data_IF_610768273673
#
_entry.id   IF_610768273673
#
_cell.length_a   1.000
_cell.length_b   1.000
_cell.length_c   1.000
_cell.angle_alpha   90.00
_cell.angle_beta   90.00
_cell.angle_gamma   90.00
#
_symmetry.space_group_name_H-M   'P 1'
#
loop_
_entity.id
_entity.type
_entity.pdbx_description
1 polymer ?
#
# COMPACT_ATOMS: atom_id res chain seq x y z
N UNK A 1 -13.06 3.51 -9.03
CA UNK A 1 -11.77 3.47 -8.64
C UNK A 1 -11.95 4.51 -7.19
N UNK A 2 -11.61 4.32 -6.35
CA UNK A 2 -11.94 4.42 -5.24
C UNK A 2 -10.28 4.96 -5.17
N UNK A 3 -9.64 6.52 -4.10
CA UNK A 3 -8.32 6.38 -3.97
C UNK A 3 -8.02 6.50 -2.32
N UNK A 4 -7.44 5.67 -1.89
CA UNK A 4 -7.34 5.79 -0.51
C UNK A 4 -6.31 6.02 -0.14
N UNK A 5 -5.88 6.94 1.07
CA UNK A 5 -4.99 7.59 1.83
C UNK A 5 -3.65 6.48 2.36
N UNK A 6 -2.55 6.95 1.79
CA UNK A 6 -1.65 6.57 1.92
C UNK A 6 0.12 7.67 3.63
N UNK A 7 -0.14 7.35 4.52
CA UNK A 7 0.56 8.05 5.23
C UNK A 7 2.10 7.93 6.20
N UNK A 8 3.07 8.83 5.91
CA UNK A 8 4.45 7.83 7.08
C UNK A 8 4.25 8.33 8.10
N UNK A 9 4.36 7.44 9.14
CA UNK A 9 4.62 7.21 10.54
C UNK A 9 5.90 7.72 10.95
N UNK A 10 6.76 8.41 10.90
CA UNK A 10 7.91 8.18 11.56
C UNK A 10 8.11 8.98 13.38
N UNK A 11 8.97 7.92 14.05
CA UNK A 11 9.41 7.77 15.23
C UNK A 11 10.98 7.81 14.82
N UNK A 12 11.46 7.85 16.65
CA UNK A 12 13.02 7.88 16.42
C UNK A 12 13.84 7.08 15.56
N UNK A 13 13.47 5.69 15.89
CA UNK A 13 14.29 5.02 15.14
C UNK A 13 13.98 4.47 13.88
N UNK A 14 12.53 4.23 14.03
CA UNK A 14 11.75 3.63 12.44
C UNK A 14 10.49 4.76 11.81
N UNK A 15 10.78 4.23 10.35
CA UNK A 15 9.52 4.94 9.54
C UNK A 15 8.57 3.20 9.28
N UNK A 16 7.17 4.03 8.97
CA UNK A 16 6.16 3.25 8.78
C UNK A 16 5.43 3.44 7.98
N UNK A 17 5.19 3.16 6.98
CA UNK A 17 4.00 3.38 5.67
C UNK A 17 2.97 3.06 6.29
N UNK A 18 1.65 3.69 6.58
CA UNK A 18 0.43 3.52 6.57
C UNK A 18 -0.53 3.38 5.52
N UNK A 19 -1.07 2.36 5.36
CA UNK A 19 -2.42 2.17 4.25
C UNK A 19 -3.74 2.38 4.58
N UNK A 20 -4.25 3.19 4.58
CA UNK A 20 -5.70 3.41 5.32
C UNK A 20 -6.81 2.96 4.04
N UNK A 21 -7.46 1.55 4.33
CA UNK A 21 -8.26 0.78 3.61
C UNK A 21 -9.92 0.70 4.56
N UNK A 22 -10.43 2.09 4.17
CA UNK A 22 -11.71 1.78 5.17
C UNK A 22 -11.60 2.41 7.01
N UNK A 23 -12.05 1.67 7.41
CA UNK A 23 -11.30 1.46 9.23
C UNK A 23 -10.35 0.79 9.71
N UNK A 24 -9.82 0.12 8.85
CA UNK A 24 -8.71 -0.72 8.82
C UNK A 24 -7.57 0.08 8.33
N UNK A 25 -6.03 -0.08 8.97
CA UNK A 25 -4.87 0.36 8.76
C UNK A 25 -3.66 -0.37 8.65
N UNK A 26 -3.40 -0.62 7.44
CA UNK A 26 -1.97 -1.82 7.29
C UNK A 26 -0.95 -0.96 7.30
N UNK A 27 0.02 -1.59 8.05
CA UNK A 27 1.44 -0.97 8.66
C UNK A 27 2.83 -1.75 7.88
N UNK A 28 3.47 -0.80 7.26
CA UNK A 28 5.02 -1.63 6.55
C UNK A 28 5.84 -0.60 6.73
N UNK A 29 6.60 -1.52 8.57
CA UNK A 29 7.55 -0.74 8.56
C UNK A 29 9.09 -1.29 7.85
N UNK A 30 9.66 0.32 7.46
CA UNK A 30 10.68 0.16 5.77
C UNK A 30 11.62 0.15 6.59
N UNK A 31 12.43 0.20 8.10
CA UNK A 31 13.43 0.09 8.50
C UNK A 31 13.79 -1.45 9.03
N UNK A 32 12.61 -2.29 8.69
CA UNK A 32 13.14 -3.54 9.31
C UNK A 32 12.81 -4.35 7.96
N UNK A 33 14.11 -5.45 7.44
CA UNK A 33 14.11 -7.04 6.94
C UNK A 33 12.93 -7.44 7.54
N UNK A 34 11.20 -7.20 7.13
CA UNK A 34 10.45 -8.55 7.73
C UNK A 34 9.72 -8.77 6.37
N UNK A 35 10.26 -9.51 5.78
CA UNK A 35 9.40 -9.93 4.29
C UNK A 35 7.78 -10.81 4.49
N UNK A 36 7.73 -11.08 5.71
CA UNK A 36 6.61 -11.98 5.89
C UNK A 36 5.25 -10.77 5.92
N UNK A 37 5.51 -9.43 6.54
CA UNK A 37 4.68 -8.54 7.31
C UNK A 37 4.11 -8.57 5.81
N UNK A 38 4.80 -7.91 5.05
CA UNK A 38 4.66 -7.01 3.86
C UNK A 38 4.04 -8.41 2.87
N UNK A 39 4.43 -9.61 3.10
CA UNK A 39 3.14 -10.31 2.71
C UNK A 39 2.11 -10.32 3.02
N UNK A 40 2.06 -10.49 4.21
CA UNK A 40 0.83 -10.38 5.24
C UNK A 40 -0.39 -8.64 4.73
N UNK A 41 0.26 -7.76 4.97
CA UNK A 41 -0.47 -6.72 4.25
C UNK A 41 -0.83 -7.14 2.55
N UNK A 42 0.37 -7.29 1.48
CA UNK A 42 -0.49 -7.51 0.26
C UNK A 42 -1.67 -8.85 -0.01
N UNK A 43 -1.17 -10.01 1.03
CA UNK A 43 -2.82 -10.53 0.93
C UNK A 43 -4.08 -9.99 1.31
N UNK A 44 -4.11 -9.03 2.24
CA UNK A 44 -5.14 -7.87 2.99
C UNK A 44 -5.05 -6.89 1.88
N UNK A 45 -4.26 -6.60 0.63
CA UNK A 45 -4.65 -5.49 -0.27
C UNK A 45 -5.77 -6.25 -1.23
N UNK A 46 -5.11 -8.08 -1.84
CA UNK A 46 -5.92 -8.81 -2.78
C UNK A 46 -7.26 -8.71 -2.86
N UNK A 47 -7.35 -9.08 -1.13
CA UNK A 47 -8.84 -9.10 -0.36
C UNK A 47 -9.98 -8.44 -0.68
N UNK A 48 -8.74 -7.43 -0.58
CA UNK A 48 -9.87 -5.72 -0.89
C UNK A 48 -10.26 -5.84 -2.36
N UNK A 49 -9.30 -5.85 -3.28
CA UNK A 49 -9.28 -6.18 -4.50
C UNK A 49 -10.39 -6.50 -4.92
N UNK A 50 -10.63 -7.91 -4.54
CA UNK A 50 -11.89 -8.64 -4.98
C UNK A 50 -13.52 -7.92 -4.70
N UNK A 51 -13.15 -6.38 -3.82
CA UNK A 51 -14.38 -5.35 -3.63
C UNK A 51 -14.70 -4.54 -4.78
N UNK A 52 -13.27 -4.13 -5.72
CA UNK A 52 -13.52 -3.50 -6.79
C UNK A 52 -12.07 -2.60 -6.55
N UNK A 53 -11.43 -2.26 -7.66
CA UNK A 53 -10.29 -0.99 -7.70
C UNK A 53 -9.99 -0.52 -7.30
N UNK A 54 -8.99 0.16 -6.83
CA UNK A 54 -8.53 1.07 -6.31
C UNK A 54 -7.38 1.60 -5.99
N UNK A 55 -6.76 2.44 -5.68
CA UNK A 55 -5.16 2.99 -5.97
C UNK A 55 -4.71 3.71 -4.34
N UNK A 56 -4.00 4.22 -4.09
CA UNK A 56 -3.44 4.77 -3.16
C UNK A 56 -2.74 6.15 -3.43
N UNK A 57 -3.20 7.14 -2.62
CA UNK A 57 -2.57 8.80 -2.78
C UNK A 57 -1.03 8.70 -1.25
N UNK A 58 0.07 9.20 -1.51
CA UNK A 58 0.67 9.50 -0.30
C UNK A 58 0.37 10.61 -0.59
N UNK A 59 0.39 10.73 0.95
CA UNK A 59 0.07 12.17 1.50
C UNK A 59 1.12 12.47 2.20
N UNK A 60 2.15 13.12 2.61
CA UNK A 60 3.20 13.41 3.74
C UNK A 60 3.36 14.98 3.81
N UNK A 61 3.96 15.26 5.13
CA UNK A 61 4.21 17.10 5.63
C UNK A 61 5.91 17.53 5.33
N UNK A 62 6.82 16.26 4.81
CA UNK A 62 7.79 16.35 4.88
C UNK A 62 8.37 15.62 3.51
N UNK A 63 9.23 16.33 2.94
CA UNK A 63 9.93 15.52 1.53
C UNK A 63 11.27 15.02 1.78
N UNK A 64 11.75 14.16 2.47
CA UNK A 64 12.51 13.69 3.25
C UNK A 64 13.13 12.21 2.31
N UNK A 65 13.98 11.12 2.50
CA UNK A 65 14.56 10.21 2.29
C UNK A 65 13.44 9.20 2.46
N UNK A 66 12.39 9.34 3.62
CA UNK A 66 11.28 7.98 3.47
C UNK A 66 10.27 8.35 2.48
N UNK A 67 9.82 9.95 2.31
CA UNK A 67 9.17 9.95 1.36
C UNK A 67 9.21 9.71 -0.10
N UNK A 68 11.02 9.80 -0.51
CA UNK A 68 11.01 9.51 -2.03
C UNK A 68 10.83 7.85 -1.61
N UNK A 69 11.48 7.01 -1.08
CA UNK A 69 11.15 5.78 -0.85
C UNK A 69 9.76 5.63 -1.04
N UNK A 70 8.96 6.03 -0.11
CA UNK A 70 7.25 5.83 -0.03
C UNK A 70 6.87 5.97 -1.56
N UNK A 71 7.00 6.95 -2.08
CA UNK A 71 6.02 7.76 -2.88
C UNK A 71 7.16 6.75 -4.32
N UNK A 72 7.88 5.93 -4.67
CA UNK A 72 8.06 4.78 -5.37
C UNK A 72 7.77 3.77 -5.28
N UNK A 73 7.62 3.25 -3.80
CA UNK A 73 6.82 2.08 -3.31
C UNK A 73 5.43 2.51 -3.69
N UNK A 74 4.48 3.45 -3.02
CA UNK A 74 3.37 3.64 -3.55
C UNK A 74 3.31 3.61 -5.08
N UNK A 75 3.77 4.27 -6.46
CA UNK A 75 3.62 4.16 -7.57
C UNK A 75 3.86 2.46 -8.08
N UNK A 76 4.49 2.03 -7.77
CA UNK A 76 4.55 0.69 -7.53
C UNK A 76 3.58 -0.53 -7.53
N UNK A 77 3.06 -0.19 -5.99
CA UNK A 77 1.88 -0.66 -5.57
C UNK A 77 0.48 -0.44 -6.38
N UNK A 78 0.27 0.54 -6.46
CA UNK A 78 -0.61 1.23 -7.44
C UNK A 78 -0.75 0.83 -8.70
N UNK A 79 -0.13 0.40 -9.39
CA UNK A 79 0.84 -0.05 -10.56
C UNK A 79 0.08 -1.50 -11.07
N UNK A 80 1.03 -2.19 -9.63
CA UNK A 80 0.97 -3.95 -9.46
C UNK A 80 -0.68 -4.11 -9.20
N UNK A 81 -1.47 -3.45 -8.25
CA UNK A 81 -2.85 -3.57 -7.73
C UNK A 81 -3.89 -3.46 -8.89
N UNK A 82 -3.54 -2.08 -10.08
CA UNK A 82 -4.25 -2.10 -11.16
C UNK A 82 -4.04 -3.37 -12.41
N UNK A 83 -2.91 -4.12 -12.23
CA UNK A 83 -2.52 -5.14 -13.17
C UNK A 83 -3.19 -6.01 -12.53
N UNK A 84 -3.17 -6.53 -11.41
CA UNK A 84 -3.74 -7.93 -10.65
C UNK A 84 -4.86 -8.13 -10.96
N UNK A 85 -6.06 -6.85 -10.76
CA UNK A 85 -7.54 -6.47 -10.51
C UNK A 85 -7.79 -6.83 -12.05
N UNK A 86 -7.20 -6.24 -13.15
CA UNK A 86 -7.25 -6.74 -14.16
C UNK A 86 -7.30 -8.65 -14.43
N UNK A 87 -5.95 -9.13 -14.15
CA UNK A 87 -5.67 -10.51 -14.23
C UNK A 87 -6.94 -10.83 -13.59
N UNK A 88 -7.29 -10.71 -12.25
CA UNK A 88 -8.73 -11.41 -11.55
C UNK A 88 -9.96 -11.31 -12.66
N UNK A 89 -10.24 -10.28 -13.10
CA UNK A 89 -11.22 -9.87 -14.17
C UNK A 89 -11.10 -10.44 -15.03
N UNK A 90 -9.87 -10.63 -15.77
CA UNK A 90 -9.58 -11.66 -17.18
C UNK A 90 -9.93 -12.98 -16.84
N UNK A 91 -9.42 -13.96 -15.89
CA UNK A 91 -9.55 -15.03 -15.61
C UNK A 91 -11.02 -15.37 -14.39
N UNK A 92 -12.04 -14.05 -14.62
CA UNK A 92 -13.21 -14.54 -13.63
C UNK A 92 -13.52 -14.41 -12.09
N UNK A 93 -12.19 -14.12 -11.68
CA UNK A 93 -12.02 -14.15 -10.17
C UNK A 93 -13.08 -13.07 -9.53
N UNK A 94 -13.31 -12.43 -10.00
CA UNK A 94 -14.47 -11.23 -9.05
C UNK A 94 -15.72 -11.44 -9.38
#
# INVERSE_FOLDING_TARGET
MATHNATIERKDSSATLKLALGETVLDIVLTEDKPNDVKTVFNKLLEQLKSGEFDFNLSDEKEDLYFHICKEYITQLNAELKSTYKELQDNGLL
#
